data_IF_818493225081
#
_entry.id   IF_818493225081
#
_cell.length_a   1.000
_cell.length_b   1.000
_cell.length_c   1.000
_cell.angle_alpha   90.00
_cell.angle_beta   90.00
_cell.angle_gamma   90.00
#
_symmetry.space_group_name_H-M   'P 1'
#
loop_
_entity.id
_entity.type
_entity.pdbx_description
1 polymer ?
#
# COMPACT_ATOMS: atom_id res chain seq x y z
N UNK A 1 11.69 62.75 8.19
CA UNK A 1 13.10 61.70 8.39
C UNK A 1 12.18 60.73 8.25
N UNK A 2 12.00 59.94 7.17
CA UNK A 2 11.08 58.52 7.36
C UNK A 2 12.31 57.63 6.94
N UNK A 3 13.23 57.00 7.11
CA UNK A 3 13.80 55.88 7.03
C UNK A 3 12.65 54.32 6.55
N UNK A 4 13.61 54.44 5.02
CA UNK A 4 12.42 52.95 4.58
C UNK A 4 12.60 51.29 5.04
N UNK A 5 11.75 51.47 5.57
CA UNK A 5 11.25 50.10 5.70
C UNK A 5 11.42 48.70 4.74
N UNK A 6 11.53 49.19 3.85
CA UNK A 6 11.67 48.05 2.24
C UNK A 6 13.13 47.38 2.38
N UNK A 7 13.92 48.11 3.21
CA UNK A 7 15.11 47.11 2.67
C UNK A 7 15.48 46.06 3.40
N UNK A 8 14.81 45.77 4.76
CA UNK A 8 15.22 44.64 5.66
C UNK A 8 14.85 43.59 5.49
N UNK A 9 13.72 43.44 4.40
CA UNK A 9 13.17 42.01 4.18
C UNK A 9 13.76 41.20 2.66
N UNK A 10 14.87 41.74 2.66
CA UNK A 10 15.39 41.54 1.37
C UNK A 10 16.34 40.43 1.92
N UNK A 11 17.41 40.44 3.13
CA UNK A 11 18.10 39.96 3.69
C UNK A 11 17.86 38.83 3.95
N UNK A 12 16.30 38.27 4.33
CA UNK A 12 16.34 36.90 4.95
C UNK A 12 15.78 35.51 3.78
N UNK A 13 16.19 35.95 2.72
CA UNK A 13 15.82 34.92 1.21
C UNK A 13 17.81 35.00 1.21
N UNK A 14 18.48 34.44 2.13
CA UNK A 14 20.30 33.65 2.23
C UNK A 14 19.48 32.39 1.49
N UNK A 15 19.75 32.81 0.33
CA UNK A 15 19.51 30.95 -0.54
C UNK A 15 20.44 30.39 0.40
N UNK A 16 19.81 29.26 0.48
CA UNK A 16 20.69 27.95 0.91
C UNK A 16 21.16 27.70 -0.27
N UNK A 17 22.53 27.86 -0.76
CA UNK A 17 23.16 27.45 -1.98
C UNK A 17 23.77 26.01 -1.07
N UNK A 18 22.74 24.91 -1.19
CA UNK A 18 23.08 23.85 -1.42
C UNK A 18 24.87 23.38 -2.10
N UNK A 19 25.78 23.24 -1.27
CA UNK A 19 26.50 22.97 -1.81
C UNK A 19 26.62 22.50 -3.46
N UNK A 20 27.20 22.39 -4.67
CA UNK A 20 26.93 21.56 -5.69
C UNK A 20 27.13 20.15 -5.60
N UNK A 21 26.64 19.31 -5.41
CA UNK A 21 27.25 17.30 -4.94
C UNK A 21 27.85 17.57 -6.63
N UNK A 22 28.70 16.68 -6.61
CA UNK A 22 30.09 16.30 -7.20
C UNK A 22 29.42 15.55 -8.46
N UNK A 23 28.36 15.22 -8.80
CA UNK A 23 27.54 14.73 -9.63
C UNK A 23 27.54 15.68 -11.03
N UNK A 24 28.06 16.78 -11.13
CA UNK A 24 27.27 17.89 -12.56
C UNK A 24 28.67 17.65 -13.36
N UNK A 25 29.87 17.00 -12.51
CA UNK A 25 31.14 16.64 -13.86
C UNK A 25 31.34 14.97 -13.99
N UNK A 26 30.43 15.02 -14.41
CA UNK A 26 30.99 13.48 -15.29
C UNK A 26 32.21 13.51 -16.27
N UNK A 27 33.55 14.04 -15.99
CA UNK A 27 34.51 13.78 -17.16
C UNK A 27 34.68 12.36 -16.97
N UNK A 28 34.95 12.47 -18.45
CA UNK A 28 35.43 11.24 -19.62
C UNK A 28 33.83 10.40 -19.49
N UNK A 29 32.67 11.31 -20.45
CA UNK A 29 31.50 10.53 -21.23
C UNK A 29 32.20 10.10 -22.70
N UNK A 30 32.36 9.08 -22.83
CA UNK A 30 32.16 8.28 -24.02
C UNK A 30 31.90 8.80 -25.37
N UNK A 31 32.17 9.29 -26.68
CA UNK A 31 31.75 9.61 -27.49
C UNK A 31 29.85 9.02 -28.14
N UNK A 32 29.99 7.39 -28.01
CA UNK A 32 28.82 6.75 -27.77
C UNK A 32 27.74 7.35 -27.00
N UNK A 33 28.55 7.51 -25.63
CA UNK A 33 27.14 8.06 -24.54
C UNK A 33 27.11 9.65 -24.62
N UNK A 34 28.29 10.55 -25.32
CA UNK A 34 27.85 11.64 -25.68
C UNK A 34 26.50 12.00 -26.73
N UNK A 35 26.67 11.12 -27.86
CA UNK A 35 26.02 11.00 -28.86
C UNK A 35 24.11 10.68 -28.54
N UNK A 36 24.45 9.62 -27.77
CA UNK A 36 22.91 8.58 -26.72
C UNK A 36 22.00 9.72 -25.94
N UNK A 37 23.39 10.70 -25.31
CA UNK A 37 22.78 11.79 -24.58
C UNK A 37 22.72 13.20 -25.00
N UNK A 38 22.65 12.69 -26.45
CA UNK A 38 22.26 14.72 -27.25
C UNK A 38 21.48 15.31 -27.04
N UNK A 39 21.27 16.57 -26.56
CA UNK A 39 20.23 17.15 -26.15
C UNK A 39 19.19 16.71 -24.69
N UNK A 40 19.84 15.80 -24.17
CA UNK A 40 19.16 15.91 -22.51
C UNK A 40 19.81 16.71 -21.88
N UNK A 41 19.30 17.32 -20.99
CA UNK A 41 19.67 18.14 -19.73
C UNK A 41 20.45 17.86 -18.66
N UNK A 42 21.26 18.74 -18.26
CA UNK A 42 22.52 18.70 -17.28
C UNK A 42 21.45 17.30 -16.05
N UNK A 43 22.07 16.00 -15.49
CA UNK A 43 21.04 15.33 -15.01
C UNK A 43 21.18 15.99 -13.75
N UNK A 44 20.45 16.12 -13.08
CA UNK A 44 19.81 16.44 -11.50
C UNK A 44 19.37 15.24 -10.82
N UNK A 45 19.65 15.09 -9.87
CA UNK A 45 19.73 13.56 -8.75
C UNK A 45 18.05 14.28 -8.53
N UNK A 46 17.41 13.33 -8.80
CA UNK A 46 16.02 13.54 -7.89
C UNK A 46 15.99 13.94 -6.34
N UNK A 47 15.48 14.86 -6.33
CA UNK A 47 14.56 15.12 -5.00
C UNK A 47 13.79 14.37 -4.10
N UNK A 48 14.27 13.80 -2.87
CA UNK A 48 13.89 12.68 -2.02
C UNK A 48 12.85 13.65 -0.69
N UNK A 49 12.01 13.47 0.10
CA UNK A 49 11.77 14.12 1.27
C UNK A 49 12.30 13.43 2.81
N UNK A 50 13.00 12.47 2.07
CA UNK A 50 14.09 11.38 3.31
C UNK A 50 15.37 11.30 2.48
N UNK A 51 16.52 11.51 3.02
CA UNK A 51 17.73 10.87 2.39
C UNK A 51 18.05 11.62 1.28
N UNK A 52 19.43 11.56 0.92
CA UNK A 52 20.14 11.66 -0.56
C UNK A 52 20.29 10.77 -1.49
N UNK A 53 20.20 10.73 -2.58
CA UNK A 53 20.46 10.47 -3.49
C UNK A 53 22.11 10.68 -3.71
N UNK A 54 22.31 9.21 -4.03
CA UNK A 54 24.04 9.34 -4.88
C UNK A 54 24.16 9.09 -6.29
N UNK A 55 24.19 9.17 -7.27
CA UNK A 55 24.36 8.98 -8.72
C UNK A 55 25.59 8.84 -9.40
N UNK A 56 25.73 7.51 -10.15
CA UNK A 56 26.35 7.38 -10.88
C UNK A 56 26.80 7.41 -12.25
N UNK A 57 27.48 7.38 -13.49
CA UNK A 57 27.00 7.55 -14.39
C UNK A 57 27.49 6.28 -15.03
N UNK A 58 26.60 5.16 -15.59
CA UNK A 58 27.15 3.92 -16.10
C UNK A 58 27.75 4.08 -17.86
N UNK A 59 29.27 4.44 -18.17
CA UNK A 59 29.46 4.61 -19.07
C UNK A 59 29.15 3.19 -20.61
N UNK A 60 28.52 2.10 -20.07
CA UNK A 60 28.15 0.93 -20.99
C UNK A 60 26.89 1.26 -21.32
N UNK A 61 25.93 1.52 -20.15
CA UNK A 61 24.65 1.43 -20.74
C UNK A 61 24.82 2.99 -21.31
N UNK A 62 25.10 4.19 -21.10
CA UNK A 62 24.97 6.11 -21.13
C UNK A 62 24.06 6.32 -20.18
N UNK A 63 23.50 5.43 -18.74
CA UNK A 63 21.97 5.68 -18.14
C UNK A 63 23.00 6.67 -16.72
N UNK A 64 22.15 7.31 -15.75
CA UNK A 64 22.37 7.40 -14.35
C UNK A 64 22.15 6.22 -13.49
N UNK A 65 22.73 5.72 -12.48
CA UNK A 65 22.28 4.71 -11.80
C UNK A 65 22.40 5.43 -10.48
N UNK A 66 21.28 5.68 -9.78
CA UNK A 66 20.88 6.49 -8.48
C UNK A 66 20.70 6.15 -7.16
N UNK A 67 21.64 5.58 -6.33
CA UNK A 67 21.81 5.03 -4.57
C UNK A 67 20.79 5.67 -3.70
N UNK A 68 19.46 5.78 -3.71
CA UNK A 68 19.14 6.16 -2.11
C UNK A 68 19.84 5.96 -0.70
N UNK A 69 20.42 7.13 -0.11
CA UNK A 69 21.26 6.84 1.13
C UNK A 69 19.98 7.76 2.12
N UNK A 70 19.84 6.58 2.94
CA UNK A 70 19.22 6.77 4.40
C UNK A 70 19.72 7.64 5.60
N UNK A 71 19.62 8.64 6.31
CA UNK A 71 19.94 9.57 7.06
C UNK A 71 20.49 8.54 8.02
N UNK A 72 21.38 8.68 8.68
CA UNK A 72 22.15 8.27 9.92
C UNK A 72 22.15 9.32 11.08
N UNK A 73 20.96 9.58 12.31
CA UNK A 73 21.05 10.27 12.83
C UNK A 73 22.35 9.83 14.19
N UNK A 74 22.86 11.02 14.96
CA UNK A 74 23.91 10.98 15.81
C UNK A 74 23.53 9.82 17.37
N UNK A 75 22.09 9.85 17.32
CA UNK A 75 21.28 9.51 18.46
C UNK A 75 21.13 7.95 18.83
N UNK A 76 21.85 7.67 17.58
CA UNK A 76 21.72 5.97 17.46
C UNK A 76 19.83 5.52 16.76
N UNK A 77 19.37 6.65 16.40
CA UNK A 77 17.78 6.04 15.36
C UNK A 77 18.37 6.08 14.50
N UNK A 78 18.36 5.31 13.56
CA UNK A 78 18.83 4.80 11.97
C UNK A 78 17.56 4.34 11.32
N UNK A 79 17.57 4.99 9.88
CA UNK A 79 16.89 4.81 9.16
C UNK A 79 17.63 3.81 7.77
N UNK A 80 17.07 2.76 7.52
CA UNK A 80 17.02 1.77 6.45
C UNK A 80 16.55 2.17 5.23
N UNK A 81 16.87 1.70 4.27
CA UNK A 81 16.19 1.13 2.98
C UNK A 81 15.44 0.24 3.01
N UNK A 82 14.23 0.47 2.75
CA UNK A 82 13.02 0.00 2.73
C UNK A 82 12.59 -1.23 2.05
N UNK A 83 13.49 -1.55 0.81
CA UNK A 83 14.04 -2.70 0.31
C UNK A 83 15.32 -2.79 -0.45
N UNK A 84 16.44 -3.10 0.30
CA UNK A 84 18.02 -3.72 -0.06
C UNK A 84 18.69 -3.11 -2.03
N UNK A 85 17.46 -4.67 -2.48
CA UNK A 85 17.42 -4.48 -3.84
C UNK A 85 16.24 -3.45 -4.77
N UNK A 86 15.70 -2.52 -4.50
CA UNK A 86 15.18 -1.41 -4.56
C UNK A 86 15.82 -0.16 -4.32
N UNK A 87 16.80 0.09 -4.02
CA UNK A 87 17.34 1.23 -3.81
C UNK A 87 17.91 2.06 -4.60
N UNK A 88 17.98 1.60 -6.08
CA UNK A 88 18.57 2.00 -7.36
C UNK A 88 17.56 2.34 -8.60
N UNK A 89 17.58 3.16 -8.76
CA UNK A 89 16.93 4.40 -9.81
C UNK A 89 17.83 4.12 -10.65
N UNK A 90 17.06 4.20 -12.14
CA UNK A 90 17.81 4.12 -13.07
C UNK A 90 17.33 5.16 -14.09
N UNK A 91 17.74 5.94 -14.72
CA UNK A 91 17.79 7.27 -15.40
C UNK A 91 18.13 6.96 -16.63
N UNK A 92 17.95 7.21 -17.70
CA UNK A 92 17.85 7.03 -19.14
C UNK A 92 17.63 8.33 -19.91
N UNK A 93 18.31 8.83 -21.11
CA UNK A 93 18.33 10.14 -21.62
C UNK A 93 17.10 10.00 -22.67
N UNK A 94 15.72 10.04 -22.98
CA UNK A 94 14.87 9.75 -23.54
C UNK A 94 14.23 10.81 -23.65
N UNK A 95 13.72 11.79 -25.60
CA UNK A 95 13.05 12.88 -26.19
C UNK A 95 13.48 14.12 -24.60
N UNK A 96 14.87 14.16 -24.82
CA UNK A 96 15.29 15.13 -24.27
C UNK A 96 15.49 15.27 -22.95
N UNK A 97 14.77 14.29 -22.27
CA UNK A 97 14.88 14.41 -20.78
C UNK A 97 15.58 12.92 -20.24
N UNK A 98 15.96 12.77 -18.80
CA UNK A 98 16.22 12.15 -18.24
C UNK A 98 14.59 11.36 -17.36
N UNK A 99 14.37 10.28 -18.05
CA UNK A 99 13.15 9.62 -17.17
C UNK A 99 13.79 8.04 -16.76
N UNK A 100 13.44 8.04 -15.53
CA UNK A 100 13.17 7.27 -14.41
C UNK A 100 12.84 5.59 -15.47
N UNK A 101 13.55 4.83 -15.00
CA UNK A 101 12.91 3.28 -15.51
C UNK A 101 12.07 2.90 -14.38
N UNK A 102 10.98 2.44 -15.03
CA UNK A 102 10.05 1.69 -14.09
C UNK A 102 10.30 0.57 -13.38
N UNK A 103 10.71 0.74 -12.24
CA UNK A 103 11.09 -0.36 -11.09
C UNK A 103 10.52 -0.04 -9.37
N UNK A 104 10.42 -1.03 -9.00
CA UNK A 104 10.14 -0.34 -7.66
C UNK A 104 10.84 0.79 -6.87
N UNK A 105 10.30 1.73 -6.46
CA UNK A 105 10.77 2.86 -5.57
C UNK A 105 11.39 2.54 -4.28
N UNK A 106 12.60 2.70 -3.70
CA UNK A 106 12.89 2.46 -1.81
C UNK A 106 12.51 3.35 -1.46
N UNK A 107 12.29 3.42 -0.63
CA UNK A 107 12.20 4.83 0.61
C UNK A 107 12.72 4.79 2.49
N UNK A 108 13.39 5.48 2.51
CA UNK A 108 13.72 5.62 3.91
C UNK A 108 12.98 5.04 4.91
N UNK A 109 13.11 4.49 5.98
CA UNK A 109 12.24 3.70 6.97
C UNK A 109 12.79 3.70 8.24
N UNK A 110 12.33 4.03 9.37
CA UNK A 110 12.82 3.98 11.04
C UNK A 110 12.24 2.73 11.23
N UNK A 111 13.56 1.55 11.81
CA UNK A 111 12.78 0.58 12.05
C UNK A 111 13.46 0.38 13.82
N UNK A 112 12.73 1.21 14.63
CA UNK A 112 13.12 1.54 16.26
C UNK A 112 12.23 0.75 17.11
N UNK A 113 12.76 -0.73 17.24
CA UNK A 113 11.66 -1.60 18.42
C UNK A 113 12.19 -0.91 19.03
N UNK A 114 10.73 -1.14 20.43
CA UNK A 114 10.97 -0.76 22.15
C UNK A 114 11.33 -1.71 22.55
N UNK A 115 12.69 -1.56 22.85
CA UNK A 115 13.73 -2.77 23.71
C UNK A 115 13.01 -3.13 25.06
N UNK A 116 12.60 -2.35 25.75
CA UNK A 116 11.61 -2.60 27.01
C UNK A 116 10.75 -3.01 27.28
N UNK A 117 9.85 -2.79 26.23
CA UNK A 117 8.63 -3.77 26.01
C UNK A 117 8.46 -5.02 25.21
N UNK A 118 9.57 -5.06 24.22
CA UNK A 118 9.32 -6.05 23.02
C UNK A 118 9.78 -7.87 23.68
N UNK A 119 8.73 -8.14 23.51
CA UNK A 119 9.41 -9.83 23.89
C UNK A 119 8.59 -10.55 23.32
N UNK A 120 9.98 -11.24 22.40
CA UNK A 120 9.85 -12.52 21.20
C UNK A 120 8.77 -12.33 19.96
N UNK A 121 9.24 -10.87 20.03
CA UNK A 121 8.05 -10.50 18.97
C UNK A 121 9.33 -10.55 17.27
N UNK A 122 9.37 -11.95 16.64
CA UNK A 122 9.94 -11.76 15.63
C UNK A 122 9.42 -11.48 14.07
N UNK A 123 7.99 -11.52 13.74
CA UNK A 123 7.35 -11.40 12.93
C UNK A 123 7.00 -9.77 12.56
N UNK A 124 7.34 -8.97 13.01
CA UNK A 124 7.57 -7.56 12.83
C UNK A 124 7.22 -7.13 11.49
N UNK A 125 7.69 -7.58 10.70
CA UNK A 125 7.80 -7.04 9.21
C UNK A 125 6.29 -7.75 8.88
N UNK A 126 6.43 -8.91 8.85
CA UNK A 126 4.95 -9.54 8.55
C UNK A 126 3.80 -9.11 9.06
N UNK A 127 3.70 -8.62 10.23
CA UNK A 127 2.84 -7.84 10.77
C UNK A 127 2.53 -6.48 9.93
N UNK A 128 3.43 -6.00 9.63
CA UNK A 128 3.44 -4.72 8.94
C UNK A 128 2.77 -4.84 7.53
N UNK A 129 3.42 -5.92 7.11
CA UNK A 129 2.67 -6.24 5.58
C UNK A 129 1.00 -6.86 5.75
N UNK A 130 1.36 -7.53 6.77
CA UNK A 130 -0.82 -7.90 7.02
C UNK A 130 -1.59 -6.66 7.55
N UNK A 131 -1.08 -5.37 7.85
CA UNK A 131 -1.51 -4.55 7.98
C UNK A 131 -1.63 -3.57 6.86
N UNK A 132 -0.92 -3.51 6.01
CA UNK A 132 -0.53 -3.21 4.77
C UNK A 132 -1.98 -3.76 3.66
N UNK A 133 -1.98 -5.24 3.60
CA UNK A 133 -3.05 -5.75 3.06
C UNK A 133 -4.63 -6.18 4.15
N UNK A 134 -4.57 -5.76 5.46
CA UNK A 134 -6.10 -5.20 5.44
C UNK A 134 -6.37 -3.75 5.32
N UNK A 135 -5.28 -2.72 4.98
CA UNK A 135 -6.02 -1.04 4.81
C UNK A 135 -6.16 -1.70 2.91
N UNK A 136 -5.15 -2.31 2.11
CA UNK A 136 -5.82 -2.96 0.73
C UNK A 136 -6.79 -3.40 0.67
N UNK A 137 -7.24 -4.11 1.43
CA UNK A 137 -8.66 -5.27 1.77
C UNK A 137 -9.56 -3.55 1.68
N UNK A 138 -9.43 -2.76 2.68
CA UNK A 138 -10.48 -1.94 3.32
C UNK A 138 -10.41 -1.34 2.05
N UNK A 139 -9.33 -0.64 1.08
CA UNK A 139 -9.95 0.68 -0.23
C UNK A 139 -10.70 -0.28 -0.92
N UNK A 140 -10.27 -1.24 -1.33
CA UNK A 140 -11.04 -2.05 -2.32
C UNK A 140 -12.90 -2.14 -1.98
N UNK A 141 -12.66 -2.55 -0.77
CA UNK A 141 -14.12 -2.50 -0.36
C UNK A 141 -15.06 -0.83 0.03
N UNK A 142 -14.50 -0.09 0.30
CA UNK A 142 -14.71 1.31 0.04
C UNK A 142 -15.16 1.44 -1.48
N UNK A 143 -14.05 1.16 -2.68
CA UNK A 143 -14.55 1.27 -3.61
C UNK A 143 -15.62 0.42 -4.65
N UNK A 144 -16.02 -0.79 -3.72
CA UNK A 144 -17.01 -1.37 -4.15
C UNK A 144 -18.48 -0.60 -3.57
N UNK A 145 -18.19 -0.54 -2.30
CA UNK A 145 -19.08 0.30 -1.86
C UNK A 145 -19.84 1.57 -2.16
N UNK A 146 -18.69 2.41 -2.98
CA UNK A 146 -19.27 3.77 -3.69
C UNK A 146 -19.57 3.08 -5.14
N UNK A 147 -18.97 2.48 -5.64
CA UNK A 147 -19.46 1.83 -7.37
C UNK A 147 -21.42 1.39 -7.30
N UNK A 148 -21.71 0.55 -5.85
CA UNK A 148 -23.35 -0.03 -5.68
C UNK A 148 -24.14 1.22 -5.21
N UNK A 149 -23.37 2.65 -5.18
CA UNK A 149 -24.66 3.79 -5.00
C UNK A 149 -24.29 4.96 -6.20
N UNK A 150 -24.26 4.07 -7.08
CA UNK A 150 -24.35 4.59 -8.37
C UNK A 150 -25.35 4.81 -8.50
N UNK A 151 -26.36 6.03 -9.42
CA UNK A 151 -27.28 6.27 -9.84
C UNK A 151 -27.88 4.85 -10.93
N UNK A 152 -27.00 4.61 -11.52
CA UNK A 152 -27.44 3.20 -12.39
C UNK A 152 -27.33 1.87 -12.42
N UNK A 153 -26.55 1.71 -10.74
CA UNK A 153 -26.29 1.03 -10.22
C UNK A 153 -27.46 0.38 -9.25
N UNK A 154 -27.61 1.65 -8.11
CA UNK A 154 -28.55 1.64 -7.16
C UNK A 154 -29.19 -0.07 -6.69
N UNK A 155 -27.73 -0.85 -5.95
CA UNK A 155 -27.85 -1.66 -5.04
C UNK A 155 -26.92 -1.43 -3.48
N UNK A 156 -27.92 -0.42 -2.91
CA UNK A 156 -28.05 0.05 -1.36
C UNK A 156 -27.33 -1.25 -0.55
N UNK A 157 -28.38 -2.01 -0.49
CA UNK A 157 -27.82 -3.36 0.15
C UNK A 157 -26.40 -3.75 0.12
N UNK A 158 -26.00 -3.72 -1.14
CA UNK A 158 -24.74 -4.53 -1.43
C UNK A 158 -23.65 -3.05 -0.98
N UNK A 159 -24.25 -2.19 -1.29
CA UNK A 159 -23.10 -0.86 -0.87
C UNK A 159 -23.27 -0.85 0.83
N UNK A 160 -23.88 -1.03 1.36
CA UNK A 160 -24.15 -1.33 3.04
C UNK A 160 -23.25 -2.50 3.35
N UNK A 161 -23.12 -3.99 2.73
CA UNK A 161 -22.42 -4.83 2.96
C UNK A 161 -20.86 -4.52 3.21
N UNK A 162 -20.37 -3.64 1.55
CA UNK A 162 -19.40 -3.47 1.62
C UNK A 162 -18.78 -2.17 2.34
N UNK A 163 -19.69 -1.90 2.79
CA UNK A 163 -19.00 -0.56 3.84
C UNK A 163 -19.06 -1.17 5.18
N UNK A 164 -19.54 -2.69 5.86
CA UNK A 164 -19.40 -2.82 6.94
C UNK A 164 -17.98 -3.58 6.82
N UNK A 165 -17.27 -4.11 5.93
CA UNK A 165 -16.39 -5.33 5.79
C UNK A 165 -15.89 -4.20 5.36
N UNK A 166 -15.58 -2.58 4.93
CA UNK A 166 -14.77 -1.61 5.16
C UNK A 166 -14.25 -1.26 6.40
N UNK A 167 -15.41 -1.30 7.39
CA UNK A 167 -15.06 -0.75 8.36
C UNK A 167 -14.41 -1.99 9.56
N UNK A 168 -14.46 -3.37 8.99
CA UNK A 168 -13.91 -4.19 9.99
C UNK A 168 -12.48 -4.67 9.33
N UNK A 169 -12.59 -3.98 8.51
CA UNK A 169 -11.16 -4.09 7.55
C UNK A 169 -9.96 -3.20 8.07
N UNK A 170 -10.84 -2.32 8.44
CA UNK A 170 -10.16 -0.47 8.97
C UNK A 170 -9.50 -0.97 10.52
N UNK A 171 -10.77 -1.78 11.06
CA UNK A 171 -11.01 -2.17 13.09
C UNK A 171 -9.50 -2.94 12.61
N UNK A 172 -9.44 -4.26 11.86
CA UNK A 172 -8.52 -4.91 12.00
C UNK A 172 -7.14 -4.78 11.93
N UNK A 173 -6.79 -3.60 11.21
CA UNK A 173 -5.74 -2.75 10.87
C UNK A 173 -5.17 -1.96 12.03
N UNK A 174 -6.52 -1.01 11.97
CA UNK A 174 -5.75 -0.67 13.48
C UNK A 174 -5.09 -1.34 14.67
N UNK A 175 -6.10 -2.55 15.18
CA UNK A 175 -6.18 -3.58 15.90
C UNK A 175 -4.34 -4.28 16.14
N UNK A 176 -3.95 -4.67 15.04
CA UNK A 176 -3.05 -4.96 14.41
C UNK A 176 -1.96 -3.58 14.55
N UNK A 177 -1.76 -2.67 14.69
CA UNK A 177 -0.88 -1.52 14.46
C UNK A 177 -0.90 -1.52 15.96
N UNK A 178 -1.57 -1.12 17.31
CA UNK A 178 -2.07 -1.13 18.28
C UNK A 178 -1.43 -2.98 18.85
N UNK A 179 -1.31 -3.25 18.35
CA UNK A 179 -0.98 -5.06 18.99
C UNK A 179 0.60 -4.86 18.76
N UNK A 180 1.12 -4.21 17.51
CA UNK A 180 2.93 -4.18 17.10
C UNK A 180 3.28 -3.38 18.20
N UNK A 181 2.53 -1.94 18.31
CA UNK A 181 2.92 -0.91 19.36
C UNK A 181 2.95 -1.50 20.91
N UNK A 182 2.16 -2.49 21.21
CA UNK A 182 2.15 -2.93 22.56
C UNK A 182 2.70 -4.50 22.44
N UNK A 183 3.62 -4.53 21.52
CA UNK A 183 4.31 -5.85 21.69
C UNK A 183 6.09 -5.09 21.28
N UNK A 184 6.45 -4.42 21.53
CA UNK A 184 7.43 -3.18 20.98
C UNK A 184 8.09 -3.52 19.70
N UNK A 185 7.11 -3.62 18.95
CA UNK A 185 7.47 -3.65 17.23
C UNK A 185 7.48 -1.93 16.94
N UNK A 186 7.62 -1.96 15.65
CA UNK A 186 7.85 -0.69 15.04
C UNK A 186 6.78 -1.02 13.85
N UNK A 187 5.77 0.42 13.84
CA UNK A 187 4.94 0.32 12.05
C UNK A 187 5.73 0.92 10.92
N UNK A 188 5.05 0.38 10.25
CA UNK A 188 5.41 0.69 8.70
C UNK A 188 4.57 0.80 7.83
N UNK A 189 4.12 1.95 7.31
CA UNK A 189 2.69 2.01 6.53
C UNK A 189 3.62 2.33 5.41
N UNK A 190 2.89 1.48 4.20
CA UNK A 190 2.90 1.60 2.44
C UNK A 190 2.20 2.02 1.94
N UNK A 191 2.27 2.33 0.63
CA UNK A 191 1.45 2.95 -0.20
C UNK A 191 0.27 1.97 -0.84
N UNK A 192 -0.78 2.61 -0.45
CA UNK A 192 -2.30 1.37 -0.69
C UNK A 192 -2.38 1.38 -2.00
N UNK A 193 -2.45 0.42 -3.04
CA UNK A 193 -2.58 0.55 -4.77
C UNK A 193 -4.02 1.27 -4.82
N UNK A 194 -4.26 1.46 -6.03
CA UNK A 194 -5.41 1.68 -6.52
C UNK A 194 -6.23 0.16 -6.43
N UNK A 195 -7.42 0.29 -6.45
CA UNK A 195 -8.27 -0.82 -6.76
C UNK A 195 -8.75 -1.26 -8.04
N UNK A 196 -8.32 -1.77 -8.61
CA UNK A 196 -8.10 -2.55 -9.44
C UNK A 196 -10.22 -3.11 -10.08
N UNK A 197 -10.48 -3.77 -8.98
CA UNK A 197 -11.70 -4.30 -8.84
C UNK A 197 -12.48 -3.22 -9.09
N UNK A 198 -12.72 -1.87 -8.67
CA UNK A 198 -13.71 -0.70 -9.17
C UNK A 198 -13.64 -0.73 -10.92
N UNK A 199 -12.66 -0.60 -11.52
CA UNK A 199 -12.45 -0.51 -12.97
C UNK A 199 -12.96 -1.91 -13.41
N UNK A 200 -12.61 -3.00 -12.79
CA UNK A 200 -13.07 -4.70 -13.50
C UNK A 200 -15.19 -3.84 -13.42
N UNK A 201 -15.21 -3.77 -12.16
CA UNK A 201 -17.00 -3.57 -11.91
C UNK A 201 -17.56 -2.15 -12.90
N UNK A 202 -16.73 -1.34 -12.76
CA UNK A 202 -17.01 -0.36 -13.96
C UNK A 202 -17.37 -1.02 -15.60
N UNK A 203 -16.67 -1.71 -16.16
CA UNK A 203 -16.81 -2.44 -17.15
C UNK A 203 -17.42 -3.32 -17.35
N UNK A 204 -17.36 -4.79 -16.43
CA UNK A 204 -18.33 -5.87 -16.51
C UNK A 204 -19.70 -5.52 -15.96
N UNK A 205 -20.12 -4.07 -15.50
CA UNK A 205 -21.29 -4.32 -14.79
C UNK A 205 -22.36 -3.59 -15.49
N UNK A 206 -22.49 -4.66 -17.07
CA UNK A 206 -23.53 -4.19 -17.49
C UNK A 206 -25.00 -5.46 -17.76
N UNK A 207 -24.78 -6.44 -16.56
CA UNK A 207 -25.59 -7.75 -16.69
C UNK A 207 -25.40 -7.87 -14.99
N UNK A 208 -23.77 -8.07 -14.55
CA UNK A 208 -23.87 -9.05 -13.11
C UNK A 208 -22.94 -8.73 -12.29
N UNK A 209 -22.95 -7.23 -11.53
CA UNK A 209 -22.70 -6.30 -10.51
C UNK A 209 -22.75 -6.65 -9.20
N UNK A 210 -23.43 -7.31 -8.96
CA UNK A 210 -23.81 -8.16 -8.03
C UNK A 210 -23.31 -9.53 -7.41
N UNK A 211 -23.04 -10.22 -8.42
CA UNK A 211 -22.13 -11.70 -8.29
C UNK A 211 -20.55 -11.29 -9.12
N UNK A 212 -20.40 -10.25 -9.54
CA UNK A 212 -19.07 -10.44 -9.51
C UNK A 212 -18.34 -9.51 -8.20
N UNK A 213 -18.96 -8.33 -7.88
CA UNK A 213 -18.57 -7.86 -6.47
C UNK A 213 -18.50 -9.08 -5.35
N UNK A 214 -19.71 -9.70 -5.00
CA UNK A 214 -19.19 -10.99 -4.42
C UNK A 214 -18.17 -11.64 -4.21
N UNK A 215 -17.93 -12.48 -5.81
CA UNK A 215 -16.85 -13.30 -6.05
C UNK A 215 -15.58 -12.27 -5.86
N UNK A 216 -15.67 -11.11 -5.97
CA UNK A 216 -14.33 -10.10 -5.48
C UNK A 216 -13.81 -9.86 -3.84
N UNK A 217 -14.77 -9.76 -3.65
CA UNK A 217 -14.86 -9.75 -2.07
C UNK A 217 -14.65 -10.66 -1.05
N UNK A 218 -15.32 -11.98 -1.97
CA UNK A 218 -14.16 -13.30 -1.11
C UNK A 218 -13.55 -13.83 -1.88
N UNK A 219 -12.79 -13.49 -3.25
CA UNK A 219 -11.41 -13.26 -3.19
C UNK A 219 -10.09 -12.64 -2.43
N UNK A 220 -10.45 -11.48 -2.34
CA UNK A 220 -10.20 -10.47 -1.61
C UNK A 220 -9.84 -10.79 0.16
N UNK A 221 -10.98 -11.88 0.78
CA UNK A 221 -10.78 -12.21 1.88
C UNK A 221 -10.27 -13.32 2.45
N UNK A 222 -10.32 -14.34 0.90
CA UNK A 222 -9.64 -15.35 1.34
C UNK A 222 -8.13 -14.94 0.82
N UNK A 223 -7.16 -14.22 0.13
CA UNK A 223 -5.81 -13.90 -0.41
C UNK A 223 -5.14 -13.31 1.92
N UNK A 224 -6.54 -12.51 2.23
CA UNK A 224 -6.09 -12.10 3.47
C UNK A 224 -5.98 -13.12 4.45
N UNK A 225 -6.75 -14.23 4.16
CA UNK A 225 -6.91 -15.47 5.29
C UNK A 225 -5.93 -16.09 4.88
N UNK A 226 -5.36 -16.62 4.05
CA UNK A 226 -4.48 -17.10 3.18
C UNK A 226 -2.84 -16.38 3.95
N UNK A 227 -2.96 -14.93 3.98
CA UNK A 227 -1.37 -14.07 4.48
C UNK A 227 -1.34 -14.59 6.10
N UNK A 228 -2.21 -14.60 6.74
CA UNK A 228 -2.58 -14.91 8.19
C UNK A 228 -2.33 -16.07 8.15
N UNK A 229 -2.77 -17.31 7.58
CA UNK A 229 -2.42 -18.43 7.67
C UNK A 229 -0.97 -19.00 7.90
N UNK A 230 -0.39 -17.87 6.77
CA UNK A 230 1.27 -18.57 6.37
C UNK A 230 1.54 -17.15 7.83
N UNK A 231 1.31 -16.76 8.03
CA UNK A 231 1.94 -15.93 9.34
C UNK A 231 1.90 -16.72 10.55
N UNK A 232 1.03 -17.40 11.15
CA UNK A 232 0.39 -18.62 11.95
C UNK A 232 1.24 -19.56 11.73
N UNK A 233 1.52 -19.76 10.60
CA UNK A 233 2.44 -21.37 10.33
C UNK A 233 3.78 -20.35 10.60
N UNK A 234 4.17 -19.43 10.57
CA UNK A 234 5.60 -19.04 11.05
C UNK A 234 5.91 -18.90 12.68
N UNK A 235 4.76 -18.29 12.61
CA UNK A 235 4.74 -18.30 14.37
C UNK A 235 5.06 -19.46 14.99
N UNK A 236 4.71 -20.80 14.94
CA UNK A 236 4.56 -21.90 14.89
C UNK A 236 6.00 -22.49 15.08
N UNK A 237 6.79 -22.22 14.40
CA UNK A 237 7.85 -22.74 14.04
C UNK A 237 8.79 -22.64 15.55
N UNK A 238 9.51 -23.89 16.17
CA UNK A 238 10.37 -23.56 16.95
C UNK A 238 11.08 -22.27 17.33
N UNK A 239 11.98 -22.26 16.80
CA UNK A 239 13.11 -21.45 16.88
C UNK A 239 12.43 -19.74 16.97
N UNK A 240 11.39 -19.63 16.57
CA UNK A 240 9.93 -18.42 16.81
C UNK A 240 8.75 -18.59 16.83
N UNK A 241 8.73 -19.37 18.02
CA UNK A 241 7.58 -19.64 18.20
C UNK A 241 7.03 -18.79 19.87
N UNK A 242 5.80 -18.05 19.24
CA UNK A 242 5.09 -17.03 19.63
C UNK A 242 3.80 -17.65 19.98
N UNK A 243 3.17 -18.09 21.41
CA UNK A 243 1.91 -18.35 21.18
C UNK A 243 1.05 -17.61 21.58
N UNK A 244 1.84 -15.88 22.09
CA UNK A 244 0.22 -14.92 22.30
C UNK A 244 0.22 -14.79 20.94
N UNK A 245 0.79 -14.48 19.70
CA UNK A 245 0.65 -14.26 18.97
C UNK A 245 -0.13 -14.84 17.83
N UNK A 246 0.09 -16.21 18.45
CA UNK A 246 -0.40 -17.28 17.58
C UNK A 246 -1.98 -16.83 17.85
N UNK A 247 -2.78 -17.05 19.26
CA UNK A 247 -4.19 -16.88 19.89
C UNK A 247 -4.42 -15.90 19.29
N UNK A 248 -3.72 -14.40 19.06
CA UNK A 248 -4.82 -13.38 18.86
C UNK A 248 -4.77 -13.28 17.62
N UNK A 249 -4.05 -13.96 16.31
CA UNK A 249 -4.63 -14.19 15.11
C UNK A 249 -5.66 -15.36 14.71
N UNK A 250 -5.52 -16.16 15.80
CA UNK A 250 -6.87 -17.47 15.87
C UNK A 250 -8.21 -16.89 16.27
N UNK A 251 -8.13 -15.92 17.14
CA UNK A 251 -9.33 -15.40 17.94
C UNK A 251 -9.83 -14.58 17.12
N UNK A 252 -9.27 -13.94 17.03
CA UNK A 252 -9.09 -12.28 16.02
C UNK A 252 -9.62 -12.52 14.87
N UNK A 253 -8.68 -12.20 13.95
CA UNK A 253 -8.78 -12.56 12.52
C UNK A 253 -9.07 -14.00 11.69
N UNK A 254 -8.70 -14.68 11.95
CA UNK A 254 -8.41 -16.26 11.22
C UNK A 254 -10.08 -16.86 11.20
N UNK A 255 -10.80 -16.42 13.10
CA UNK A 255 -12.36 -16.58 13.17
C UNK A 255 -12.97 -15.90 12.47
N UNK A 256 -12.83 -14.49 12.37
CA UNK A 256 -13.49 -13.60 11.87
C UNK A 256 -13.84 -14.12 10.12
N UNK A 257 -12.68 -14.26 9.38
CA UNK A 257 -12.12 -14.52 7.62
C UNK A 257 -12.83 -15.98 7.67
N UNK A 258 -12.72 -16.84 8.58
CA UNK A 258 -13.54 -17.80 7.97
C UNK A 258 -15.20 -17.78 8.10
N UNK A 259 -15.74 -16.88 8.87
CA UNK A 259 -17.32 -16.72 9.12
C UNK A 259 -17.57 -15.55 7.59
N UNK A 260 -16.78 -15.02 7.45
CA UNK A 260 -16.82 -14.15 6.27
C UNK A 260 -16.75 -14.43 5.14
N UNK A 261 -16.21 -15.95 4.91
CA UNK A 261 -15.82 -16.22 3.87
C UNK A 261 -16.81 -17.18 3.57
N UNK A 262 -17.57 -18.21 4.44
CA UNK A 262 -18.58 -18.88 4.22
C UNK A 262 -19.95 -17.80 4.09
N UNK A 263 -19.94 -16.43 4.44
CA UNK A 263 -21.04 -16.14 4.64
C UNK A 263 -21.21 -15.44 2.84
N UNK A 264 -19.90 -15.14 2.58
CA UNK A 264 -20.25 -14.61 1.01
C UNK A 264 -19.92 -15.89 -0.20
N UNK A 265 -19.76 -16.96 0.62
CA UNK A 265 -19.80 -18.21 -0.51
C UNK A 265 -21.02 -18.23 -0.53
N UNK A 266 -21.81 -18.18 0.77
CA UNK A 266 -23.63 -18.69 0.78
C UNK A 266 -24.27 -17.74 -0.23
N UNK A 267 -24.15 -15.99 -0.04
CA UNK A 267 -24.54 -15.14 -1.07
C UNK A 267 -24.22 -15.51 -2.69
N UNK A 268 -23.26 -15.85 -2.80
CA UNK A 268 -22.77 -16.08 -4.04
C UNK A 268 -23.92 -17.53 -4.25
N UNK A 269 -23.83 -18.59 -3.88
CA UNK A 269 -24.48 -19.25 -4.15
C UNK A 269 -26.09 -19.40 -4.33
N UNK A 270 -26.83 -18.54 -3.20
CA UNK A 270 -28.21 -17.70 -3.57
C UNK A 270 -28.04 -17.06 -4.95
N UNK A 271 -27.22 -16.09 -5.04
CA UNK A 271 -27.38 -15.32 -6.20
C UNK A 271 -27.30 -15.99 -7.79
N UNK A 272 -26.00 -17.09 -7.76
CA UNK A 272 -25.41 -17.81 -9.16
C UNK A 272 -26.96 -18.83 -8.96
N UNK A 273 -27.94 -19.48 -7.91
CA UNK A 273 -28.63 -20.06 -8.39
C UNK A 273 -30.04 -19.71 -9.56
N UNK A 274 -30.28 -18.08 -9.58
CA UNK A 274 -30.83 -17.89 -10.31
C UNK A 274 -30.77 -18.14 -11.98
N UNK A 275 -31.64 -18.43 -12.76
CA UNK A 275 -31.62 -18.20 -14.02
C UNK A 275 -31.06 -17.18 -15.03
N UNK A 276 -30.47 -17.30 -15.95
CA UNK A 276 -30.34 -15.79 -16.40
C UNK A 276 -31.07 -14.86 -16.77
N UNK A 277 -32.33 -15.20 -17.21
CA UNK A 277 -33.77 -14.75 -17.40
C UNK A 277 -34.69 -13.83 -15.87
N UNK A 278 -33.85 -14.67 -15.00
CA UNK A 278 -34.38 -14.06 -13.54
C UNK A 278 -33.46 -13.14 -12.14
N UNK A 279 -32.20 -13.13 -13.12
CA UNK A 279 -30.65 -12.92 -12.43
C UNK A 279 -31.23 -11.44 -11.74
N UNK A 280 -31.48 -10.03 -12.65
CA UNK A 280 -31.62 -9.05 -12.38
C UNK A 280 -32.77 -8.85 -10.86
N UNK A 281 -33.95 -9.70 -11.10
CA UNK A 281 -34.93 -9.92 -9.70
C UNK A 281 -34.27 -10.37 -8.45
N UNK A 282 -33.19 -11.18 -8.82
CA UNK A 282 -32.53 -12.02 -7.93
C UNK A 282 -31.47 -11.47 -6.93
N UNK A 283 -30.97 -10.26 -8.39
CA UNK A 283 -30.50 -9.73 -7.66
C UNK A 283 -30.82 -8.47 -6.74
N UNK A 284 -32.15 -7.93 -7.08
CA UNK A 284 -33.01 -7.24 -6.19
C UNK A 284 -33.37 -7.74 -5.32
N UNK A 285 -33.83 -9.10 -5.02
CA UNK A 285 -34.27 -9.20 -3.98
C UNK A 285 -32.82 -9.80 -3.15
N UNK A 286 -31.92 -9.79 -3.50
CA UNK A 286 -30.87 -10.54 -2.42
C UNK A 286 -30.22 -8.72 -1.77
N UNK A 287 -30.25 -8.22 -2.94
CA UNK A 287 -29.87 -6.72 -2.11
C UNK A 287 -30.95 -5.79 -1.27
N UNK A 288 -31.84 -6.46 -1.07
CA UNK A 288 -33.06 -6.01 -0.12
C UNK A 288 -33.01 -7.12 1.33
N UNK A 289 -32.69 -7.75 1.02
CA UNK A 289 -32.37 -8.92 1.95
C UNK A 289 -31.19 -8.48 2.57
N UNK A 290 -30.16 -8.30 2.39
CA UNK A 290 -28.87 -7.51 2.72
C UNK A 290 -29.28 -6.05 3.72
N UNK A 291 -29.71 -5.39 2.64
CA UNK A 291 -30.54 -3.80 3.47
C UNK A 291 -31.15 -4.07 4.54
N UNK A 292 -31.82 -5.32 4.57
CA UNK A 292 -32.82 -4.77 5.65
C UNK A 292 -32.17 -5.40 7.18
N UNK A 293 -30.73 -6.47 7.15
CA UNK A 293 -29.80 -6.82 7.88
C UNK A 293 -30.59 -8.28 8.53
N UNK A 294 -31.50 -8.88 7.52
CA UNK A 294 -31.66 -10.12 8.31
C UNK A 294 -30.61 -11.27 8.32
N UNK A 295 -29.71 -11.80 9.10
CA UNK A 295 -28.97 -12.33 9.48
C UNK A 295 -27.99 -12.59 8.56
N UNK A 296 -27.67 -11.42 8.26
CA UNK A 296 -26.42 -10.91 6.93
C UNK A 296 -25.76 -9.37 7.38
N UNK A 297 -25.61 -9.69 8.44
CA UNK A 297 -24.57 -8.71 9.81
C UNK A 297 -23.07 -9.28 9.33
N UNK A 298 -22.47 -8.68 8.98
CA UNK A 298 -20.75 -8.73 9.36
C UNK A 298 -20.46 -9.03 10.91
N UNK A 299 -19.85 -10.16 10.95
CA UNK A 299 -19.43 -10.17 12.64
C UNK A 299 -18.39 -8.98 13.06
N UNK A 300 -18.92 -8.65 14.47
CA UNK A 300 -18.32 -7.11 14.78
C UNK A 300 -17.08 -7.87 15.56
#
# INVERSE_FOLDING_TARGET
MAVNVQLLLLLMYGMALLSPTEYSNVTNITPRCLQKTAGCARFQPPEHEVGEYKCTFNHNRCDFVCRLICPRQKNGLWMTLSNTHAGKDIYSCAATVWKRRDMPKGHCVAMVPVKEVSQNLHHTKELNKLVGSLWNSSYVYLAMASFYERADVALPGFSQLMTQLWEVEIKHARDFMSYINKRGGYIRLEDIPRPVSLDVLLMEASSRAGLVGLQTALNVTQDVNYQVLRLHSETTRRKHSDPHLKFYLEEGLLAHKTDTIKKLGDLIHQLASYPDEDYDLGEYLLDLQIGQGQGYGIPK
#
